data_IF_847492004341
#
_entry.id   IF_847492004341
#
_cell.length_a   1.000
_cell.length_b   1.000
_cell.length_c   1.000
_cell.angle_alpha   90.00
_cell.angle_beta   90.00
_cell.angle_gamma   90.00
#
_symmetry.space_group_name_H-M   'P 1'
#
loop_
_entity.id
_entity.type
_entity.pdbx_description
1 polymer ?
#
# COMPACT_ATOMS: atom_id res chain seq x y z
N UNK A 1 13.67 -19.62 -4.51
CA UNK A 1 14.40 -19.22 -3.97
C UNK A 1 14.41 -17.38 -4.75
N UNK A 2 13.35 -16.43 -3.91
CA UNK A 2 13.60 -15.07 -4.71
C UNK A 2 15.41 -14.58 -4.72
N UNK A 3 15.62 -14.11 -6.05
CA UNK A 3 16.63 -13.81 -6.24
C UNK A 3 16.81 -12.53 -5.70
N UNK A 4 18.05 -11.86 -4.89
CA UNK A 4 17.86 -10.75 -4.68
C UNK A 4 18.05 -10.06 -5.42
N UNK A 5 17.62 -8.07 -5.35
CA UNK A 5 17.49 -7.68 -6.04
C UNK A 5 18.92 -6.99 -6.63
N UNK A 6 18.80 -7.49 -8.02
CA UNK A 6 20.27 -6.61 -9.25
C UNK A 6 20.68 -5.56 -8.82
N UNK A 7 19.83 -4.65 -8.32
CA UNK A 7 20.64 -3.57 -7.75
C UNK A 7 20.13 -3.29 -6.42
N UNK A 8 21.89 -2.42 -6.47
CA UNK A 8 21.87 -2.06 -4.74
C UNK A 8 21.04 -0.99 -3.92
N UNK A 9 20.58 -0.99 -2.94
CA UNK A 9 19.97 -0.04 -2.25
C UNK A 9 19.83 1.53 -2.55
N UNK A 10 21.12 1.78 -2.07
CA UNK A 10 21.92 3.35 -2.96
C UNK A 10 21.20 3.40 -4.34
N UNK A 11 21.38 2.45 -5.08
CA UNK A 11 21.19 2.68 -6.73
C UNK A 11 19.39 3.06 -6.81
N UNK A 12 18.97 2.33 -6.05
CA UNK A 12 17.23 2.55 -5.82
C UNK A 12 16.79 3.97 -5.17
N UNK A 13 17.41 4.22 -4.22
CA UNK A 13 17.01 5.45 -3.71
C UNK A 13 17.42 6.57 -4.38
N UNK A 14 18.62 6.38 -5.10
CA UNK A 14 18.57 7.47 -6.29
C UNK A 14 17.71 7.57 -7.68
N UNK A 15 17.06 6.31 -8.04
CA UNK A 15 16.09 6.43 -8.91
C UNK A 15 15.17 6.98 -8.53
N UNK A 16 14.55 7.05 -6.95
CA UNK A 16 13.50 7.38 -5.92
C UNK A 16 13.51 9.02 -6.36
N UNK A 17 14.87 9.80 -5.80
CA UNK A 17 15.09 10.95 -5.80
C UNK A 17 14.70 11.29 -7.27
N UNK A 18 15.46 10.64 -8.18
CA UNK A 18 15.04 11.90 -9.57
C UNK A 18 13.93 11.41 -9.73
N UNK A 19 12.90 10.41 -9.87
CA UNK A 19 11.58 9.94 -9.68
C UNK A 19 10.90 11.54 -9.06
N UNK A 20 11.25 11.89 -7.68
CA UNK A 20 10.49 12.80 -6.92
C UNK A 20 10.90 13.72 -7.41
N UNK A 21 11.78 14.19 -7.81
CA UNK A 21 12.12 15.89 -9.01
C UNK A 21 11.19 16.12 -9.99
N UNK A 22 11.72 15.13 -10.91
CA UNK A 22 10.07 14.80 -12.04
C UNK A 22 8.92 15.32 -11.62
N UNK A 23 8.51 14.58 -11.03
CA UNK A 23 7.14 14.49 -10.52
C UNK A 23 6.46 15.53 -9.88
N UNK A 24 7.41 16.48 -9.37
CA UNK A 24 7.06 17.57 -8.04
C UNK A 24 7.30 18.77 -9.39
N UNK A 25 7.83 18.79 -10.05
CA UNK A 25 7.33 19.72 -11.39
C UNK A 25 6.13 19.43 -12.06
N UNK A 26 5.87 18.16 -12.10
CA UNK A 26 4.88 17.85 -13.05
C UNK A 26 3.34 18.06 -12.58
N UNK A 27 2.98 17.88 -11.21
CA UNK A 27 2.08 17.85 -10.49
C UNK A 27 2.13 19.24 -10.41
N UNK A 28 2.59 20.28 -10.23
CA UNK A 28 2.83 22.19 -10.68
C UNK A 28 1.58 22.12 -11.72
N UNK A 29 1.68 22.23 -12.92
CA UNK A 29 1.29 21.51 -14.29
C UNK A 29 -0.20 21.09 -14.39
N UNK A 30 0.20 20.17 -13.90
CA UNK A 30 -0.99 18.42 -14.42
C UNK A 30 -1.51 18.20 -12.82
N UNK A 31 -2.19 18.55 -11.62
CA UNK A 31 -2.59 18.24 -11.15
C UNK A 31 -4.03 17.85 -11.14
N UNK A 32 -4.60 18.23 -11.78
CA UNK A 32 -6.00 17.25 -12.09
C UNK A 32 -6.31 16.48 -13.21
N UNK A 33 -4.61 15.71 -13.46
CA UNK A 33 -4.58 14.38 -13.71
C UNK A 33 -4.36 13.54 -12.78
N UNK A 34 -5.39 12.27 -13.11
CA UNK A 34 -4.87 11.35 -12.14
C UNK A 34 -3.94 10.47 -11.71
N UNK A 35 -3.33 10.49 -13.12
CA UNK A 35 -2.00 9.89 -12.92
C UNK A 35 -0.68 10.42 -12.72
N UNK A 36 -0.78 12.12 -12.71
CA UNK A 36 0.36 12.58 -11.76
C UNK A 36 0.04 12.23 -10.54
N UNK A 37 -0.98 12.88 -9.97
CA UNK A 37 -1.97 11.75 -8.15
C UNK A 37 -1.20 11.26 -8.38
N UNK A 38 -1.49 9.69 -8.88
CA UNK A 38 -1.17 8.73 -8.46
C UNK A 38 0.22 8.57 -8.38
N UNK A 39 1.36 8.16 -9.22
CA UNK A 39 2.59 8.75 -9.26
C UNK A 39 3.36 9.75 -8.48
N UNK A 40 2.72 11.14 -8.12
CA UNK A 40 3.26 11.65 -6.96
C UNK A 40 3.12 11.52 -5.35
N UNK A 41 1.68 10.84 -5.44
CA UNK A 41 2.01 9.73 -3.96
C UNK A 41 2.61 8.79 -3.74
N UNK A 42 2.37 7.82 -4.71
CA UNK A 42 3.50 6.84 -5.25
C UNK A 42 5.07 6.92 -4.58
N UNK A 43 5.77 7.70 -5.30
CA UNK A 43 6.93 8.43 -5.17
C UNK A 43 7.09 8.80 -3.89
N UNK A 44 6.45 9.40 -3.33
CA UNK A 44 6.36 10.44 -2.34
C UNK A 44 6.64 9.83 -0.68
N UNK A 45 5.76 8.54 -1.24
CA UNK A 45 5.53 7.29 -0.07
C UNK A 45 7.04 6.50 0.25
N UNK A 46 7.31 6.25 -1.69
CA UNK A 46 8.83 5.77 -1.74
C UNK A 46 10.09 6.40 -1.04
N UNK A 47 10.08 7.81 -1.39
CA UNK A 47 10.84 8.77 -0.40
C UNK A 47 10.95 9.00 0.62
N UNK A 48 9.89 9.48 1.22
CA UNK A 48 9.79 9.50 2.53
C UNK A 48 10.17 8.54 3.68
N UNK A 49 10.20 6.89 2.36
CA UNK A 49 10.49 6.12 3.74
C UNK A 49 12.02 5.91 3.33
N UNK A 50 12.73 6.29 3.12
CA UNK A 50 14.14 6.62 2.84
C UNK A 50 14.65 7.72 3.93
N UNK A 51 13.45 8.93 3.64
CA UNK A 51 13.94 10.29 4.45
C UNK A 51 14.01 9.81 6.31
N UNK A 52 13.16 8.54 6.51
CA UNK A 52 12.65 7.87 7.73
C UNK A 52 11.68 8.23 8.50
N UNK A 53 11.44 7.52 9.41
CA UNK A 53 9.92 7.14 10.01
C UNK A 53 9.38 8.38 10.35
N UNK A 54 10.22 9.56 11.06
CA UNK A 54 9.75 10.77 11.21
C UNK A 54 9.42 11.63 9.75
N UNK A 55 9.80 11.62 8.65
CA UNK A 55 9.34 12.02 7.30
C UNK A 55 7.71 11.26 6.93
N UNK A 56 8.29 10.11 7.25
CA UNK A 56 7.46 8.96 6.43
C UNK A 56 5.94 9.69 7.03
N UNK A 57 6.15 9.39 8.50
CA UNK A 57 5.11 10.34 9.40
C UNK A 57 4.45 11.08 8.72
N UNK A 58 5.06 12.26 8.58
CA UNK A 58 4.59 14.14 8.64
C UNK A 58 4.25 13.60 6.84
N UNK A 59 4.48 13.10 6.07
CA UNK A 59 4.05 12.96 4.81
C UNK A 59 2.74 12.18 4.81
N UNK A 60 2.23 10.96 5.57
CA UNK A 60 1.23 10.48 5.32
C UNK A 60 -0.28 10.90 5.16
N UNK A 61 -0.35 12.56 5.48
CA UNK A 61 -1.74 12.91 5.25
C UNK A 61 -1.75 13.89 3.95
N UNK A 62 -0.15 14.23 3.26
CA UNK A 62 -0.71 14.50 1.93
C UNK A 62 -0.46 13.55 1.05
N UNK A 63 0.28 12.14 0.83
CA UNK A 63 0.09 11.32 -0.11
C UNK A 63 -1.20 10.62 0.29
N UNK A 64 -1.84 10.49 1.35
CA UNK A 64 -3.67 9.98 1.28
C UNK A 64 -4.32 11.33 0.26
N UNK A 65 -3.77 12.79 0.76
CA UNK A 65 -4.87 13.66 -0.54
C UNK A 65 -4.55 13.72 -1.55
N UNK A 66 -3.21 13.16 -2.18
CA UNK A 66 -3.14 13.07 -3.63
C UNK A 66 -3.63 11.53 -4.36
N UNK A 67 -3.50 10.88 -2.80
CA UNK A 67 -4.78 9.18 -3.57
C UNK A 67 -5.97 9.61 -4.05
N UNK A 68 -6.64 10.20 -2.99
CA UNK A 68 -8.31 10.39 -3.05
C UNK A 68 -8.59 11.44 -3.95
N UNK A 69 -7.34 12.52 -4.72
CA UNK A 69 -7.80 12.99 -5.55
C UNK A 69 -7.70 12.11 -6.88
N UNK A 70 -6.10 11.21 -7.04
CA UNK A 70 -6.09 10.11 -8.22
C UNK A 70 -7.37 9.64 -7.82
N UNK A 71 -8.18 8.71 -7.30
CA UNK A 71 -9.32 8.31 -6.95
C UNK A 71 -10.69 8.65 -7.86
N UNK A 72 -10.85 10.00 -7.10
CA UNK A 72 -11.68 11.39 -7.84
C UNK A 72 -11.79 11.24 -8.83
N UNK A 73 -10.70 11.48 -9.72
CA UNK A 73 -10.49 11.45 -11.15
C UNK A 73 -9.97 10.20 -11.97
N UNK A 74 -10.04 9.31 -11.31
CA UNK A 74 -10.04 7.89 -12.21
C UNK A 74 -10.76 7.11 -10.97
N UNK A 75 -12.05 6.35 -10.29
CA UNK A 75 -12.31 5.60 -9.76
C UNK A 75 -12.01 4.71 -10.36
N UNK A 76 -11.71 4.25 -11.35
CA UNK A 76 -11.43 2.18 -12.09
C UNK A 76 -9.97 2.31 -11.63
N UNK A 77 -9.11 2.48 -11.05
CA UNK A 77 -7.90 2.50 -11.40
C UNK A 77 -7.79 1.71 -9.78
N UNK A 78 -7.48 -0.02 -10.31
CA UNK A 78 -7.78 -0.79 -8.96
C UNK A 78 -6.35 -0.64 -8.04
N UNK A 79 -4.86 0.38 -8.65
CA UNK A 79 -4.05 0.44 -8.32
C UNK A 79 -4.31 1.51 -6.95
N UNK A 80 -4.76 2.29 -7.28
CA UNK A 80 -5.04 3.57 -6.66
C UNK A 80 -5.84 3.11 -5.24
N UNK A 81 -6.90 2.32 -5.50
CA UNK A 81 -7.60 1.38 -4.57
C UNK A 81 -6.47 0.69 -3.66
N UNK A 82 -5.88 0.04 -4.10
CA UNK A 82 -4.92 -0.64 -3.29
C UNK A 82 -4.11 -0.15 -2.46
N UNK A 83 -3.64 1.00 -3.23
CA UNK A 83 -2.68 1.89 -2.60
C UNK A 83 -3.59 2.69 -1.11
N UNK A 84 -4.64 3.22 -1.00
CA UNK A 84 -5.26 3.28 -0.06
C UNK A 84 -5.74 2.44 1.18
N UNK A 85 -5.96 1.28 0.13
CA UNK A 85 -6.21 0.08 1.19
C UNK A 85 -4.83 0.09 1.82
N UNK A 86 -3.66 -0.34 0.93
CA UNK A 86 -2.30 0.00 2.09
C UNK A 86 -2.05 1.18 3.02
N UNK A 87 -2.41 2.59 2.59
CA UNK A 87 -2.53 3.11 3.72
C UNK A 87 -3.00 3.21 4.90
N UNK A 88 -4.76 2.92 5.02
CA UNK A 88 -5.41 2.77 5.67
C UNK A 88 -4.99 1.38 6.55
N UNK A 89 -4.42 0.27 6.06
CA UNK A 89 -3.83 -0.55 6.97
C UNK A 89 -2.49 -0.67 7.76
N UNK A 90 -1.65 0.21 7.14
CA UNK A 90 -0.62 0.90 7.71
C UNK A 90 -0.50 1.62 9.11
N UNK A 91 -2.10 2.56 8.90
CA UNK A 91 -2.65 3.60 10.09
C UNK A 91 -2.84 2.76 11.02
N UNK A 92 -3.80 1.67 10.56
CA UNK A 92 -4.34 0.93 11.33
C UNK A 92 -3.24 -0.11 12.24
N UNK A 93 -2.52 -0.52 11.79
CA UNK A 93 -1.17 -1.07 12.19
C UNK A 93 0.13 -0.04 12.99
N UNK A 94 -0.29 0.82 12.84
CA UNK A 94 0.68 1.56 14.00
C UNK A 94 1.24 1.59 14.94
N UNK A 95 2.17 1.06 15.36
CA UNK A 95 3.16 0.70 16.91
C UNK A 95 2.85 1.89 17.45
N UNK A 96 2.40 1.79 18.96
CA UNK A 96 2.13 2.93 19.83
C UNK A 96 3.01 3.85 20.03
N UNK A 97 4.68 3.29 19.67
CA UNK A 97 5.52 4.57 19.81
C UNK A 97 5.26 5.41 18.54
N UNK A 98 5.34 4.78 17.45
CA UNK A 98 5.08 5.82 16.38
C UNK A 98 3.82 6.43 16.27
N UNK A 99 2.63 6.10 17.04
CA UNK A 99 1.23 6.96 17.18
C UNK A 99 1.77 8.53 18.36
N UNK A 100 2.34 8.13 18.94
CA UNK A 100 2.99 9.29 19.83
C UNK A 100 4.03 9.98 18.94
N UNK A 101 5.00 9.88 17.93
CA UNK A 101 5.55 10.44 17.40
C UNK A 101 4.20 11.07 16.25
N UNK A 102 2.90 10.57 15.84
CA UNK A 102 2.41 11.40 14.80
C UNK A 102 1.43 12.55 15.56
N UNK A 103 1.00 12.37 16.85
CA UNK A 103 -0.04 12.83 17.74
C UNK A 103 1.14 13.96 18.26
N UNK A 104 2.53 14.40 18.22
CA UNK A 104 3.59 15.40 18.54
C UNK A 104 4.09 16.19 16.88
N UNK A 105 3.89 15.88 15.89
CA UNK A 105 3.47 16.17 14.31
C UNK A 105 2.22 16.87 13.97
N UNK A 106 1.06 15.97 14.61
CA UNK A 106 -0.42 16.40 14.11
C UNK A 106 -1.09 17.26 14.90
N UNK A 107 -2.12 17.90 15.05
CA UNK A 107 -3.37 18.09 15.75
C UNK A 107 -3.77 17.21 16.50
N UNK A 108 -4.39 16.25 14.98
CA UNK A 108 -4.88 15.00 15.39
C UNK A 108 -4.07 13.98 14.38
N UNK A 109 -3.29 12.67 14.85
CA UNK A 109 -2.82 12.05 13.92
C UNK A 109 -3.95 11.24 13.04
N UNK A 110 -3.19 10.79 11.79
CA UNK A 110 -4.77 10.21 11.01
C UNK A 110 -5.59 8.95 11.75
N UNK A 111 -6.22 8.92 11.28
CA UNK A 111 -6.49 7.60 11.68
C UNK A 111 -7.32 6.79 10.66
N UNK A 112 -7.39 5.15 10.84
CA UNK A 112 -8.17 4.12 9.83
C UNK A 112 -7.99 2.93 10.73
N UNK A 113 -9.19 2.19 9.87
CA UNK A 113 -9.67 0.71 10.24
C UNK A 113 -9.34 -0.33 9.38
N UNK A 114 -9.16 -1.46 10.04
CA UNK A 114 -9.04 -2.78 8.97
C UNK A 114 -10.17 -3.24 7.92
N UNK A 115 -11.59 -2.43 8.54
CA UNK A 115 -12.81 -2.09 7.99
C UNK A 115 -12.01 -0.93 6.71
N UNK A 116 -11.96 0.11 7.15
CA UNK A 116 -11.45 1.16 5.93
C UNK A 116 -10.54 0.15 4.92
N UNK A 117 -9.69 -0.65 5.21
CA UNK A 117 -8.57 -0.97 4.24
C UNK A 117 -8.97 -2.24 3.76
N UNK A 118 -9.92 -2.76 4.41
CA UNK A 118 -10.66 -3.94 3.53
C UNK A 118 -11.66 -3.72 2.83
N UNK A 119 -12.11 -2.23 2.65
CA UNK A 119 -13.43 -1.72 1.64
C UNK A 119 -12.36 -1.51 0.45
N UNK A 120 -11.40 -0.85 0.50
CA UNK A 120 -10.38 -0.49 -0.44
C UNK A 120 -10.15 -1.34 -1.27
N UNK A 121 -9.67 -2.02 -0.64
CA UNK A 121 -9.33 -3.84 -1.60
C UNK A 121 -10.48 -4.58 -1.88
N UNK A 122 -11.37 -4.86 -1.31
CA UNK A 122 -12.65 -5.02 -2.18
C UNK A 122 -12.94 -4.61 -3.27
N UNK A 123 -12.95 -2.97 -3.19
CA UNK A 123 -13.18 -2.57 -4.24
C UNK A 123 -12.27 -2.43 -5.73
N UNK A 124 -10.59 -2.41 -5.15
CA UNK A 124 -9.67 -2.86 -6.20
C UNK A 124 -9.96 -4.46 -6.62
N UNK A 125 -10.69 -5.45 -5.85
CA UNK A 125 -10.20 -6.70 -6.46
C UNK A 125 -11.89 -6.46 -7.21
N UNK A 126 -12.86 -5.72 -7.04
CA UNK A 126 -13.91 -5.41 -8.03
C UNK A 126 -13.95 -4.76 -9.32
N UNK A 127 -13.21 -3.69 -9.32
CA UNK A 127 -12.99 -3.02 -10.61
C UNK A 127 -11.58 -3.80 -11.82
N UNK A 128 -10.87 -4.63 -10.85
CA UNK A 128 -10.21 -5.67 -11.31
C UNK A 128 -9.60 -7.12 -11.04
N UNK A 129 -10.11 -7.84 -11.11
CA UNK A 129 -10.46 -9.02 -10.79
C UNK A 129 -8.53 -9.71 -10.31
N UNK A 130 -8.60 -10.21 -9.64
CA UNK A 130 -6.62 -11.29 -9.40
C UNK A 130 -5.67 -10.71 -10.04
N UNK A 131 -5.54 -8.56 -10.17
CA UNK A 131 -4.68 -7.91 -10.89
C UNK A 131 -3.11 -7.88 -10.10
N UNK A 132 -3.33 -8.36 -9.02
CA UNK A 132 -2.42 -8.13 -7.87
C UNK A 132 -2.25 -8.96 -6.69
N UNK A 133 -1.79 -9.90 -6.41
CA UNK A 133 -1.10 -11.06 -5.63
C UNK A 133 -1.04 -10.35 -4.06
N UNK A 134 -0.77 -9.86 -3.99
CA UNK A 134 -0.53 -8.78 -2.64
C UNK A 134 -1.83 -8.28 -2.31
N UNK A 135 -3.03 -7.85 -3.25
CA UNK A 135 -4.24 -7.79 -2.66
C UNK A 135 -5.03 -8.48 -2.18
N UNK A 136 -4.99 -9.65 -2.65
CA UNK A 136 -5.25 -11.04 -2.68
C UNK A 136 -4.47 -11.05 -1.12
N UNK A 137 -3.58 -11.35 -0.60
CA UNK A 137 -3.23 -11.04 0.33
C UNK A 137 -3.66 -10.67 1.18
N UNK A 138 -3.51 -9.31 1.26
CA UNK A 138 -4.17 -8.10 2.04
C UNK A 138 -5.47 -8.07 2.64
N UNK A 139 -6.75 -9.05 1.62
CA UNK A 139 -7.93 -9.55 1.93
C UNK A 139 -7.78 -10.06 2.73
N UNK A 140 -7.08 -11.63 3.25
CA UNK A 140 -7.15 -12.00 3.82
C UNK A 140 -6.16 -11.88 4.85
N UNK A 141 -5.22 -10.76 5.35
CA UNK A 141 -4.71 -10.19 6.67
C UNK A 141 -5.87 -9.58 6.90
N UNK A 142 -6.74 -8.53 6.10
CA UNK A 142 -7.72 -7.82 7.11
C UNK A 142 -9.10 -9.02 7.39
N UNK A 143 -9.00 -9.68 6.97
CA UNK A 143 -10.05 -10.96 7.57
C UNK A 143 -9.78 -11.41 8.53
N UNK A 144 -8.47 -11.76 8.76
CA UNK A 144 -8.06 -12.39 10.11
C UNK A 144 -7.78 -11.52 11.20
N UNK A 145 -7.43 -10.34 11.16
CA UNK A 145 -7.59 -9.34 11.86
C UNK A 145 -9.13 -8.80 12.59
N UNK A 146 -9.89 -9.34 11.00
CA UNK A 146 -11.69 -8.83 11.88
C UNK A 146 -11.63 -10.11 12.41
N UNK A 147 -11.33 -10.83 12.48
CA UNK A 147 -11.58 -12.38 13.19
C UNK A 147 -12.64 -13.24 12.19
N UNK A 148 -12.48 -13.18 10.95
CA UNK A 148 -13.63 -13.39 9.66
C UNK A 148 -13.15 -14.60 9.07
N UNK A 149 -12.67 -16.00 9.59
CA UNK A 149 -11.60 -16.54 9.20
C UNK A 149 -12.12 -17.51 8.03
N UNK A 150 -13.73 -17.71 8.19
CA UNK A 150 -14.19 -18.06 6.56
C UNK A 150 -13.32 -17.81 5.33
N UNK A 151 -13.54 -15.95 5.30
CA UNK A 151 -12.91 -15.06 4.41
C UNK A 151 -11.69 -14.71 4.32
N UNK A 152 -10.80 -15.04 4.60
CA UNK A 152 -10.01 -15.12 5.20
C UNK A 152 -8.53 -16.08 4.31
N UNK A 153 -9.31 -17.70 4.87
CA UNK A 153 -8.96 -18.90 4.25
C UNK A 153 -9.23 -18.50 2.72
N UNK A 154 -10.35 -18.13 2.51
CA UNK A 154 -10.47 -18.08 1.28
C UNK A 154 -9.74 -16.67 0.11
N UNK A 155 -9.15 -15.83 0.54
CA UNK A 155 -8.52 -14.64 0.25
C UNK A 155 -7.07 -15.42 0.13
N UNK A 156 -6.66 -16.08 1.40
CA UNK A 156 -5.16 -16.75 1.47
C UNK A 156 -5.09 -18.11 0.51
N UNK A 157 -6.03 -18.78 -0.14
CA UNK A 157 -5.93 -19.68 -0.81
C UNK A 157 -5.77 -18.88 -2.63
N UNK A 158 -6.18 -17.86 -2.53
CA UNK A 158 -6.39 -17.29 -3.91
C UNK A 158 -4.55 -16.77 -4.12
N UNK A 159 -4.32 -16.04 -2.86
CA UNK A 159 -3.10 -15.47 -2.68
C UNK A 159 -1.80 -16.39 -2.55
N UNK A 160 -1.51 -17.47 -2.42
CA UNK A 160 -1.06 -19.03 -2.14
C UNK A 160 -0.83 -19.41 -3.37
N UNK A 161 -2.25 -20.00 -4.19
CA UNK A 161 -2.02 -20.01 -5.63
C UNK A 161 -1.87 -19.12 -6.73
N UNK A 162 -1.41 -18.28 -6.27
CA UNK A 162 -1.25 -16.85 -7.54
C UNK A 162 -0.49 -17.42 -8.46
N UNK A 163 -0.29 -17.43 -9.83
CA UNK A 163 0.97 -17.47 -10.62
C UNK A 163 2.00 -16.53 -10.48
N UNK A 164 2.96 -16.86 -9.85
CA UNK A 164 4.50 -16.12 -9.77
C UNK A 164 4.84 -16.10 -10.61
N UNK A 165 5.10 -14.33 -10.65
CA UNK A 165 5.72 -13.87 -12.21
C UNK A 165 7.02 -12.55 -11.19
N UNK A 166 6.58 -12.12 -10.07
CA UNK A 166 7.46 -11.48 -9.60
C UNK A 166 8.00 -11.87 -8.10
N UNK A 167 8.56 -10.89 -7.69
CA UNK A 167 9.17 -11.05 -6.40
C UNK A 167 7.89 -10.46 -5.25
N UNK A 168 6.71 -10.12 -5.53
CA UNK A 168 5.71 -9.67 -4.39
C UNK A 168 4.93 -11.10 -4.96
N UNK A 169 4.63 -11.88 -5.85
CA UNK A 169 3.72 -12.60 -6.27
C UNK A 169 4.64 -13.81 -5.17
N UNK A 170 5.95 -13.95 -5.07
CA UNK A 170 6.57 -15.30 -4.19
C UNK A 170 6.58 -14.99 -3.17
N UNK A 171 6.33 -13.23 -2.80
CA UNK A 171 6.59 -13.08 -1.00
C UNK A 171 4.85 -13.15 -0.47
N UNK A 172 3.83 -13.02 -1.56
CA UNK A 172 2.22 -12.98 -1.29
C UNK A 172 1.84 -14.78 -0.97
N UNK A 173 2.22 -15.42 -2.34
CA UNK A 173 2.40 -16.81 -2.02
C UNK A 173 3.03 -17.91 -0.57
N UNK A 174 4.46 -16.89 -0.75
CA UNK A 174 4.85 -17.30 0.40
C UNK A 174 4.07 -17.19 1.87
N UNK A 175 3.81 -15.85 2.32
CA UNK A 175 3.24 -15.61 4.02
C UNK A 175 1.85 -16.19 3.65
N UNK A 176 0.98 -16.17 2.07
CA UNK A 176 -0.54 -16.81 2.61
C UNK A 176 -0.45 -18.63 2.84
N UNK A 177 0.86 -18.94 2.02
CA UNK A 177 0.81 -20.45 3.07
C UNK A 177 1.14 -20.70 4.21
N UNK A 178 2.04 -19.95 4.88
CA UNK A 178 2.03 -19.80 6.07
C UNK A 178 1.64 -19.14 7.35
N UNK A 179 0.41 -17.92 6.64
CA UNK A 179 -1.02 -18.51 7.16
C UNK A 179 -1.52 -19.14 7.12
N UNK A 180 -2.09 -19.99 6.24
CA UNK A 180 -3.20 -20.89 6.25
C UNK A 180 -2.85 -21.75 7.03
N UNK A 181 -1.25 -22.38 6.94
CA UNK A 181 -0.97 -23.56 7.90
C UNK A 181 -1.28 -23.14 9.84
N UNK A 182 -1.21 -21.81 10.03
CA UNK A 182 -1.27 -21.83 11.39
C UNK A 182 -3.30 -21.34 11.80
N UNK A 183 -3.56 -21.71 10.55
CA UNK A 183 -5.33 -21.31 10.74
C UNK A 183 -6.29 -23.02 10.34
N UNK A 184 -5.01 -24.32 10.60
CA UNK A 184 -5.62 -25.51 10.36
C UNK A 184 -5.40 -26.22 11.43
#
# INVERSE_FOLDING_TARGET
MSKESKYDKSYKRDLILKAFEIISEEIINHNEHFAVQKWYALILDAKSSYDGIKERIKQLENIKKHMDLAVTLNPNDATTLHMLGEWCYQVSELPWHQRKIAEALFASPPQSTYEDALEYFLRAEAVQPRFYSINLLRLGNCYLKLKKEDQAKYYLKLAASYPAKSNDDHHANKEAAELLNKLR
#
